data_IF_592028617760
#
_entry.id   IF_592028617760
#
_cell.length_a   1.000
_cell.length_b   1.000
_cell.length_c   1.000
_cell.angle_alpha   90.00
_cell.angle_beta   90.00
_cell.angle_gamma   90.00
#
_symmetry.space_group_name_H-M   'P 1'
#
loop_
_entity.id
_entity.type
_entity.pdbx_description
1 polymer ?
#
# COMPACT_ATOMS: atom_id res chain seq x y z
N UNK A 1 -15.60 6.86 -7.95
CA UNK A 1 -15.38 6.81 -7.04
C UNK A 1 -14.95 5.41 -6.53
N UNK A 2 -14.58 4.74 -7.46
CA UNK A 2 -14.26 2.59 -7.12
C UNK A 2 -12.97 2.35 -7.05
N UNK A 3 -11.90 3.37 -6.94
CA UNK A 3 -10.51 3.22 -7.06
C UNK A 3 -9.98 2.09 -5.97
N UNK A 4 -10.23 2.18 -4.92
CA UNK A 4 -9.81 1.99 -3.79
C UNK A 4 -10.75 0.92 -3.44
N UNK A 5 -10.81 -0.68 -3.11
CA UNK A 5 -11.82 -1.41 -2.28
C UNK A 5 -11.62 -2.14 -1.35
N UNK A 6 -12.12 -2.28 -0.30
CA UNK A 6 -11.73 -2.66 0.87
C UNK A 6 -12.90 -4.03 1.13
N UNK A 7 -12.49 -5.05 1.21
CA UNK A 7 -13.23 -6.11 1.61
C UNK A 7 -12.83 -7.04 3.36
N UNK A 8 -13.78 -6.98 3.97
CA UNK A 8 -13.58 -7.68 5.38
C UNK A 8 -14.34 -8.78 4.94
N UNK A 9 -13.97 -10.17 4.95
CA UNK A 9 -14.64 -10.95 5.25
C UNK A 9 -14.13 -12.65 5.43
N UNK A 10 -14.75 -13.93 5.29
CA UNK A 10 -14.46 -15.27 5.26
C UNK A 10 -14.23 -15.24 3.91
N UNK A 11 -12.69 -16.29 3.28
CA UNK A 11 -12.86 -16.65 1.86
C UNK A 11 -13.24 -18.20 2.09
N UNK A 12 -14.39 -18.91 1.26
CA UNK A 12 -14.12 -20.29 0.82
C UNK A 12 -13.55 -20.41 -0.18
N UNK A 13 -13.74 -20.39 -1.68
CA UNK A 13 -12.81 -20.38 -2.67
C UNK A 13 -13.37 -18.99 -3.68
N UNK A 14 -12.21 -18.75 -4.02
CA UNK A 14 -12.40 -17.45 -5.01
C UNK A 14 -11.74 -18.63 -6.48
N UNK A 15 -12.18 -18.43 -7.28
CA UNK A 15 -11.70 -19.15 -8.58
C UNK A 15 -10.65 -18.41 -9.38
N UNK A 16 -9.65 -18.72 -9.96
CA UNK A 16 -8.84 -18.00 -10.33
C UNK A 16 -8.82 -16.95 -11.36
N UNK A 17 -8.53 -15.76 -11.06
CA UNK A 17 -8.60 -14.77 -11.49
C UNK A 17 -7.20 -13.75 -11.86
N UNK A 18 -7.72 -12.97 -12.74
CA UNK A 18 -6.01 -11.90 -13.01
C UNK A 18 -6.05 -10.81 -12.61
N UNK A 19 -5.36 -10.36 -11.74
CA UNK A 19 -5.58 -9.12 -10.86
C UNK A 19 -5.40 -7.64 -11.97
N UNK A 20 -6.42 -6.70 -11.82
CA UNK A 20 -6.53 -5.80 -12.42
C UNK A 20 -5.71 -4.76 -12.17
N UNK A 21 -4.74 -4.49 -10.72
CA UNK A 21 -4.47 -3.48 -9.94
C UNK A 21 -3.38 -4.33 -9.23
N UNK A 22 -3.33 -3.67 -7.70
CA UNK A 22 -2.30 -4.04 -6.71
C UNK A 22 -3.32 -4.37 -6.07
N UNK A 23 -3.19 -5.81 -5.41
CA UNK A 23 -3.96 -6.53 -4.15
C UNK A 23 -3.29 -7.27 -3.22
N UNK A 24 -3.63 -6.49 -2.05
CA UNK A 24 -3.20 -6.69 -0.70
C UNK A 24 -4.05 -7.86 0.16
N UNK A 25 -3.64 -9.16 0.76
CA UNK A 25 -4.09 -9.98 1.58
C UNK A 25 -3.74 -9.80 3.00
N UNK A 26 -4.43 -9.67 3.66
CA UNK A 26 -3.90 -9.93 5.93
C UNK A 26 -5.21 -10.39 5.93
N UNK A 27 -4.50 -11.89 6.68
CA UNK A 27 -4.95 -12.34 7.48
C UNK A 27 -5.46 -12.32 9.15
N UNK A 28 -6.55 -11.96 9.29
CA UNK A 28 -6.75 -11.79 10.70
C UNK A 28 -7.06 -12.82 11.71
N UNK A 29 -7.56 -13.76 10.98
CA UNK A 29 -7.72 -15.68 11.28
C UNK A 29 -8.00 -16.37 10.81
N UNK A 30 -7.86 -17.97 10.98
CA UNK A 30 -7.68 -18.72 10.77
C UNK A 30 -6.65 -18.53 9.22
N UNK A 31 -6.70 -19.48 7.96
CA UNK A 31 -5.91 -19.90 7.24
C UNK A 31 -6.58 -19.14 5.46
N UNK A 32 -5.91 -18.91 5.20
CA UNK A 32 -6.05 -19.22 3.58
C UNK A 32 -4.62 -19.53 2.39
N UNK A 33 -5.13 -20.19 1.70
CA UNK A 33 -4.33 -20.74 0.76
C UNK A 33 -4.02 -20.02 -0.61
N UNK A 34 -3.03 -19.15 -0.92
CA UNK A 34 -2.93 -18.48 -2.46
C UNK A 34 -2.34 -19.39 -2.98
N UNK A 35 -2.68 -19.74 -4.51
CA UNK A 35 -1.89 -20.14 -5.45
C UNK A 35 -1.94 -18.58 -6.50
N UNK A 36 -1.18 -18.58 -7.18
CA UNK A 36 -0.61 -17.75 -8.20
C UNK A 36 0.41 -18.47 -9.21
N UNK A 37 0.58 -17.19 -10.22
CA UNK A 37 0.97 -18.06 -10.97
C UNK A 37 2.51 -18.59 -10.93
N UNK A 38 3.34 -18.00 -10.07
CA UNK A 38 4.71 -18.25 -9.46
C UNK A 38 4.81 -18.91 -8.66
N UNK A 39 3.91 -18.92 -7.83
CA UNK A 39 4.07 -19.43 -6.09
C UNK A 39 2.57 -20.14 -5.53
N UNK A 40 2.73 -20.84 -4.43
CA UNK A 40 1.60 -21.48 -3.88
C UNK A 40 2.00 -21.55 -2.54
N UNK A 41 0.93 -20.65 -1.63
CA UNK A 41 1.28 -19.60 -0.05
C UNK A 41 0.18 -20.22 0.95
N UNK A 42 0.43 -20.44 2.17
CA UNK A 42 -0.30 -20.62 2.97
C UNK A 42 -0.32 -19.45 3.54
N UNK A 43 -1.07 -18.70 3.82
CA UNK A 43 -1.07 -17.26 4.80
C UNK A 43 -1.78 -17.94 5.77
N UNK A 44 -1.13 -17.61 6.99
CA UNK A 44 -1.84 -18.07 8.72
C UNK A 44 -2.39 -16.45 8.94
N UNK A 45 -3.17 -16.56 10.24
CA UNK A 45 -3.10 -15.51 10.90
C UNK A 45 -2.15 -14.39 11.18
N UNK A 46 -2.15 -12.99 10.52
CA UNK A 46 -0.91 -12.01 10.66
C UNK A 46 -0.31 -12.12 9.43
N UNK A 47 0.04 -13.16 8.25
CA UNK A 47 0.51 -12.87 7.43
C UNK A 47 -0.65 -12.38 5.97
N UNK A 48 0.71 -11.83 5.22
CA UNK A 48 0.24 -10.49 4.51
C UNK A 48 0.68 -10.74 3.23
N UNK A 49 0.46 -10.79 2.24
CA UNK A 49 0.79 -10.93 0.77
C UNK A 49 0.32 -9.86 -0.32
N UNK A 50 1.41 -9.41 -0.92
CA UNK A 50 0.91 -8.97 -2.24
C UNK A 50 0.68 -9.69 -3.23
N UNK A 51 -0.18 -9.39 -4.14
CA UNK A 51 -0.62 -10.25 -5.33
C UNK A 51 -0.52 -8.88 -6.47
N UNK A 52 0.65 -8.80 -7.82
CA UNK A 52 0.50 -7.80 -8.35
C UNK A 52 -0.14 -7.93 -9.68
N UNK A 53 -0.20 -6.73 -10.03
CA UNK A 53 -0.83 -6.29 -11.12
C UNK A 53 -0.66 -7.37 -12.26
N UNK A 54 -1.48 -7.96 -13.12
CA UNK A 54 -1.66 -8.80 -14.20
C UNK A 54 -1.24 -10.36 -13.51
N UNK A 55 -1.18 -10.65 -12.16
CA UNK A 55 -0.78 -11.83 -12.15
C UNK A 55 -2.09 -12.55 -11.68
N UNK A 56 -1.92 -14.02 -12.12
CA UNK A 56 -2.84 -14.88 -12.06
C UNK A 56 -2.99 -15.70 -10.46
N UNK A 57 -4.12 -15.92 -9.84
CA UNK A 57 -4.32 -15.89 -8.68
C UNK A 57 -5.56 -16.83 -8.32
N UNK A 58 -5.94 -17.52 -7.46
CA UNK A 58 -6.53 -18.15 -6.86
C UNK A 58 -6.85 -18.37 -5.20
N UNK A 59 -7.85 -18.14 -4.52
CA UNK A 59 -7.47 -18.07 -3.22
C UNK A 59 -9.02 -19.33 -2.62
N UNK A 60 -8.37 -20.26 -1.80
CA UNK A 60 -8.76 -21.29 -0.98
C UNK A 60 -8.80 -21.40 0.33
N UNK A 61 -10.08 -21.38 1.29
CA UNK A 61 -9.67 -22.17 2.81
C UNK A 61 -10.47 -23.13 2.81
N UNK A 62 -10.32 -24.16 3.66
CA UNK A 62 -11.01 -25.60 3.95
C UNK A 62 -11.40 -25.11 5.48
N UNK A 63 -11.08 -23.94 6.35
CA UNK A 63 -11.63 -23.79 7.48
C UNK A 63 -12.20 -22.12 7.55
N UNK A 64 -12.82 -21.67 8.60
CA UNK A 64 -13.02 -20.22 8.71
C UNK A 64 -12.06 -19.65 8.61
N UNK A 65 -12.15 -18.31 8.35
CA UNK A 65 -11.26 -17.52 8.03
C UNK A 65 -11.74 -16.17 8.55
N UNK A 66 -10.95 -15.02 8.85
CA UNK A 66 -11.37 -13.57 8.58
C UNK A 66 -9.98 -12.92 7.53
N UNK A 67 -10.30 -12.18 6.76
CA UNK A 67 -9.38 -11.60 6.14
C UNK A 67 -9.24 -10.59 5.37
N UNK A 68 -8.35 -9.35 5.65
CA UNK A 68 -8.75 -8.42 4.99
C UNK A 68 -8.02 -8.23 3.56
N UNK A 69 -9.22 -7.70 2.17
CA UNK A 69 -9.02 -7.47 0.82
C UNK A 69 -8.79 -6.37 0.50
N UNK A 70 -7.86 -5.45 0.52
CA UNK A 70 -7.59 -4.17 -0.04
C UNK A 70 -6.94 -4.11 -1.78
N UNK A 71 -7.93 -3.81 -2.79
CA UNK A 71 -7.47 -3.61 -3.92
C UNK A 71 -7.38 -2.21 -4.24
N UNK A 72 -6.63 -2.15 -4.61
CA UNK A 72 -6.08 -0.69 -5.44
C UNK A 72 -5.64 -0.68 -7.08
N UNK A 73 -6.91 -0.45 -7.71
CA UNK A 73 -7.59 -0.67 -9.19
C UNK A 73 -6.67 0.16 -10.09
N UNK A 74 -6.64 -0.38 -11.33
CA UNK A 74 -5.57 0.22 -12.26
C UNK A 74 -5.47 2.01 -12.73
N UNK A 75 -6.76 2.06 -12.48
CA UNK A 75 -7.19 3.85 -12.77
C UNK A 75 -6.21 4.77 -11.68
N UNK A 76 -6.73 3.79 -10.09
CA UNK A 76 -5.97 4.55 -9.02
C UNK A 76 -4.44 4.54 -9.67
N UNK A 77 -4.05 3.66 -9.48
CA UNK A 77 -2.64 3.18 -9.85
C UNK A 77 -1.72 3.99 -11.02
N UNK A 78 -2.83 4.30 -11.95
CA UNK A 78 -2.13 5.15 -13.01
C UNK A 78 -2.00 6.80 -12.44
N UNK A 79 -3.12 7.38 -11.96
CA UNK A 79 -3.19 8.35 -11.16
C UNK A 79 -2.13 8.59 -10.03
N UNK A 80 -1.95 8.23 -9.54
CA UNK A 80 -1.17 8.03 -7.93
C UNK A 80 0.39 7.59 -8.22
N UNK A 81 0.40 6.49 -9.11
CA UNK A 81 1.63 5.81 -8.36
C UNK A 81 1.77 4.81 -9.91
N UNK A 82 1.99 5.12 -11.45
CA UNK A 82 1.77 4.35 -12.47
C UNK A 82 3.18 3.46 -12.69
N UNK A 83 4.07 3.47 -11.94
CA UNK A 83 5.17 2.92 -11.70
C UNK A 83 4.80 1.45 -11.37
N UNK A 84 3.96 1.19 -10.45
CA UNK A 84 3.72 0.52 -9.43
C UNK A 84 3.10 -1.23 -10.50
N UNK A 85 1.97 -0.43 -11.54
CA UNK A 85 1.73 -1.41 -12.20
C UNK A 85 2.57 -2.30 -13.19
N UNK A 86 3.84 -1.44 -13.41
CA UNK A 86 4.55 -2.27 -13.92
C UNK A 86 5.98 -3.22 -13.22
N UNK A 87 5.67 -2.62 -11.71
CA UNK A 87 6.78 -2.64 -10.95
C UNK A 87 6.59 -4.27 -10.15
N UNK A 88 7.21 -5.26 -10.16
CA UNK A 88 6.95 -6.63 -8.99
C UNK A 88 7.62 -6.68 -7.91
N UNK A 89 6.43 -6.79 -6.71
CA UNK A 89 6.77 -6.53 -5.82
C UNK A 89 7.17 -7.72 -5.15
N UNK A 90 7.59 -7.91 -4.33
CA UNK A 90 7.55 -9.13 -3.12
C UNK A 90 7.42 -9.55 -1.96
N UNK A 91 6.47 -9.10 -1.86
CA UNK A 91 5.82 -9.04 -0.49
C UNK A 91 4.98 -10.08 0.07
N UNK A 92 5.56 -10.99 0.82
CA UNK A 92 4.83 -12.38 1.35
C UNK A 92 5.28 -12.39 3.02
N UNK A 93 4.42 -12.58 3.46
CA UNK A 93 4.96 -12.62 5.03
C UNK A 93 4.35 -13.58 5.41
N UNK A 94 5.44 -14.34 5.75
CA UNK A 94 5.09 -15.76 6.60
C UNK A 94 6.00 -15.94 8.16
N UNK A 95 5.36 -16.81 8.53
CA UNK A 95 6.16 -17.27 9.78
C UNK A 95 7.67 -17.47 9.97
N UNK A 96 8.30 -17.90 8.14
CA UNK A 96 9.33 -17.97 8.97
C UNK A 96 10.34 -17.36 8.36
N UNK A 97 9.57 -15.39 8.50
CA UNK A 97 10.94 -14.57 7.81
C UNK A 97 10.78 -13.38 9.13
N UNK A 98 11.22 -14.30 10.47
CA UNK A 98 11.03 -13.16 11.32
C UNK A 98 12.35 -11.92 11.79
N UNK A 99 13.16 -11.94 10.63
CA UNK A 99 14.12 -11.09 10.52
C UNK A 99 13.42 -9.54 10.17
N UNK A 100 12.81 -9.65 8.78
CA UNK A 100 11.92 -8.82 8.21
C UNK A 100 10.45 -8.05 8.55
N UNK A 101 10.20 -8.77 9.95
CA UNK A 101 9.08 -8.49 10.98
C UNK A 101 8.94 -6.50 11.01
N UNK A 102 9.68 -5.99 11.36
CA UNK A 102 9.12 -4.24 11.37
C UNK A 102 8.54 -3.84 10.33
N UNK A 103 9.37 -4.13 8.99
CA UNK A 103 8.52 -3.66 7.75
C UNK A 103 7.19 -4.11 7.60
N UNK A 104 6.76 -5.41 7.66
CA UNK A 104 5.37 -6.22 7.54
C UNK A 104 4.67 -5.44 8.83
N UNK A 105 4.94 -4.74 9.68
CA UNK A 105 4.15 -4.34 11.00
C UNK A 105 3.82 -3.23 10.11
N UNK A 106 4.93 -2.24 9.47
CA UNK A 106 4.23 -0.58 9.16
C UNK A 106 3.02 -0.73 7.77
N UNK A 107 3.44 -2.24 6.77
CA UNK A 107 2.64 -2.80 5.60
C UNK A 107 0.90 -3.03 6.39
N UNK A 108 1.15 -3.54 7.86
CA UNK A 108 -0.20 -4.28 8.22
C UNK A 108 -0.87 -3.20 9.24
N UNK A 109 -0.26 -1.93 9.35
CA UNK A 109 -0.37 -1.37 10.06
C UNK A 109 -1.43 -0.29 9.39
N UNK A 110 -0.81 0.31 8.13
CA UNK A 110 -1.53 1.31 7.04
C UNK A 110 -2.55 0.32 6.52
N UNK A 111 -2.00 -0.73 6.50
CA UNK A 111 -3.95 -1.57 5.62
C UNK A 111 -4.98 -1.82 7.09
N UNK A 112 -4.46 -2.14 8.22
CA UNK A 112 -5.83 -1.85 9.13
C UNK A 112 -6.11 -0.60 9.32
N UNK A 113 -5.63 0.78 8.98
CA UNK A 113 -5.91 2.14 8.93
C UNK A 113 -7.02 2.26 7.91
N UNK A 114 -6.55 1.94 6.74
CA UNK A 114 -7.50 1.96 5.76
C UNK A 114 -8.82 1.51 6.05
N UNK A 115 -8.47 0.04 6.32
CA UNK A 115 -9.59 -0.86 6.68
C UNK A 115 -10.81 -0.21 7.47
N UNK A 116 -10.01 0.38 9.13
CA UNK A 116 -10.69 0.97 9.63
C UNK A 116 -11.18 1.65 9.37
N UNK A 117 -11.05 2.73 8.41
CA UNK A 117 -11.47 4.06 8.31
C UNK A 117 -12.62 3.99 7.00
N UNK A 118 -12.51 2.69 5.65
CA UNK A 118 -13.26 1.93 5.15
C UNK A 118 -15.09 1.54 5.82
N UNK A 119 -14.97 1.34 6.82
CA UNK A 119 -15.90 0.29 7.55
C UNK A 119 -16.21 1.30 9.01
N UNK A 120 -15.76 2.31 9.27
CA UNK A 120 -16.00 3.04 10.78
C UNK A 120 -17.23 4.25 9.85
N UNK A 121 -16.70 4.37 8.79
CA UNK A 121 -17.37 5.93 7.87
C UNK A 121 -17.61 6.82 8.44
N UNK A 122 -16.43 7.06 9.46
CA UNK A 122 -16.31 8.25 9.82
C UNK A 122 -16.53 9.46 9.08
N UNK A 123 -16.92 11.04 9.28
CA UNK A 123 -16.98 12.13 8.74
C UNK A 123 -15.35 12.06 7.94
N UNK A 124 -15.42 12.25 6.45
CA UNK A 124 -14.40 12.79 5.64
C UNK A 124 -13.42 10.80 5.69
N UNK A 125 -14.15 10.29 5.76
CA UNK A 125 -13.12 9.15 5.89
C UNK A 125 -12.14 8.37 4.04
N UNK A 126 -13.19 9.09 3.59
CA UNK A 126 -12.56 8.98 2.18
C UNK A 126 -11.39 9.84 2.21
N UNK A 127 -10.99 10.74 2.51
CA UNK A 127 -9.84 11.74 2.33
C UNK A 127 -8.61 10.68 3.26
N UNK A 128 -9.30 9.94 4.56
CA UNK A 128 -8.29 9.06 5.22
C UNK A 128 -7.76 8.12 4.67
N UNK A 129 -8.63 7.59 3.56
CA UNK A 129 -8.00 6.51 3.25
C UNK A 129 -7.02 7.04 1.59
N UNK A 130 -7.37 8.33 0.98
CA UNK A 130 -6.70 8.77 -0.28
C UNK A 130 -5.33 9.20 0.59
N UNK A 131 -5.29 9.16 2.32
CA UNK A 131 -3.90 10.12 2.30
C UNK A 131 -3.82 8.61 2.53
N UNK A 132 -3.65 7.73 3.67
CA UNK A 132 -3.16 6.36 3.88
C UNK A 132 -2.69 5.59 2.69
N UNK A 133 -3.52 5.49 1.50
CA UNK A 133 -3.32 4.70 0.64
C UNK A 133 -1.97 5.04 -0.30
N UNK A 134 -1.55 6.30 -0.66
CA UNK A 134 -0.04 6.28 -1.22
C UNK A 134 0.93 6.20 -0.24
N UNK A 135 0.84 6.24 1.26
CA UNK A 135 1.78 5.82 2.08
C UNK A 135 2.26 4.49 1.86
N UNK A 136 0.86 3.43 1.46
CA UNK A 136 1.21 1.87 1.31
C UNK A 136 1.70 1.91 0.38
N UNK A 137 1.29 2.91 -0.67
CA UNK A 137 2.26 1.95 -1.56
C UNK A 137 3.97 3.00 -1.66
N UNK A 138 4.05 3.79 -0.82
CA UNK A 138 5.47 4.59 -0.73
C UNK A 138 6.19 3.08 -0.10
N UNK A 139 5.48 2.55 0.91
CA UNK A 139 6.27 1.59 1.64
C UNK A 139 6.56 0.30 0.58
N UNK A 140 5.85 -0.08 -0.02
CA UNK A 140 6.09 -1.18 -1.09
C UNK A 140 6.80 -0.66 -2.23
N UNK A 141 6.69 0.17 -2.67
CA UNK A 141 7.91 0.34 -3.60
C UNK A 141 9.33 0.62 -2.98
N UNK A 142 9.65 1.39 -1.66
CA UNK A 142 10.57 1.20 -1.00
C UNK A 142 11.16 -0.23 -0.30
N UNK A 143 10.65 -0.78 -0.09
CA UNK A 143 10.94 -1.81 0.84
C UNK A 143 10.64 -3.40 -0.14
N UNK A 144 10.03 -3.69 -1.10
CA UNK A 144 9.32 -5.00 -1.72
C UNK A 144 9.58 -4.72 -2.70
N UNK A 145 10.06 -4.03 -3.81
CA UNK A 145 10.60 -4.32 -5.08
C UNK A 145 11.48 -5.07 -5.01
N UNK A 146 10.92 -6.73 -6.38
CA UNK A 146 12.10 -7.34 -6.17
C UNK A 146 13.19 -6.74 -7.32
N UNK A 147 14.17 -8.14 -6.79
CA UNK A 147 15.92 -7.70 -7.21
C UNK A 147 15.80 -7.23 -8.78
N UNK A 148 14.94 -7.61 -9.79
CA UNK A 148 15.06 -7.38 -10.69
C UNK A 148 14.43 -5.99 -11.29
N UNK A 149 13.75 -5.68 -10.42
CA UNK A 149 12.83 -4.38 -10.69
C UNK A 149 13.04 -3.29 -10.10
N UNK A 150 14.03 -3.33 -8.91
CA UNK A 150 15.01 -2.11 -8.04
C UNK A 150 15.59 -1.66 -8.86
N UNK A 151 15.89 -1.57 -10.16
CA UNK A 151 16.64 -0.96 -11.07
C UNK A 151 15.79 -0.55 -12.34
N UNK A 152 14.05 -0.39 -12.08
CA UNK A 152 13.47 -0.41 -13.36
C UNK A 152 12.96 0.94 -13.39
N UNK A 153 13.03 2.23 -12.89
CA UNK A 153 12.76 3.75 -12.87
C UNK A 153 13.49 4.63 -12.38
N UNK A 154 14.78 3.98 -12.35
CA UNK A 154 15.87 5.07 -11.45
C UNK A 154 17.10 5.84 -12.37
N UNK A 155 15.99 5.95 -14.05
CA UNK A 155 17.36 6.44 -14.80
C UNK A 155 16.97 7.87 -14.52
N UNK A 156 18.42 8.52 -14.89
CA UNK A 156 18.05 10.24 -15.31
C UNK A 156 18.67 10.45 -16.61
N UNK A 157 18.59 9.32 -17.09
CA UNK A 157 18.79 9.26 -18.43
C UNK A 157 17.70 9.50 -19.16
N UNK A 158 18.03 11.02 -19.73
CA UNK A 158 16.91 11.73 -20.72
C UNK A 158 16.87 10.76 -21.93
N UNK A 159 17.61 10.32 -22.62
CA UNK A 159 17.53 10.37 -23.68
C UNK A 159 16.32 8.51 -23.49
N UNK A 160 16.64 7.52 -22.25
CA UNK A 160 16.20 6.45 -21.66
C UNK A 160 14.38 6.80 -21.88
N UNK A 161 14.33 7.96 -20.63
CA UNK A 161 12.65 8.66 -20.97
C UNK A 161 12.02 8.66 -22.09
N UNK A 162 12.69 9.63 -23.04
CA UNK A 162 12.30 10.14 -24.15
C UNK A 162 12.09 8.75 -25.10
N UNK A 163 12.90 8.06 -25.04
CA UNK A 163 12.40 6.54 -25.86
C UNK A 163 11.22 5.66 -24.59
N UNK A 164 11.01 5.66 -23.49
CA UNK A 164 10.18 4.99 -23.27
C UNK A 164 8.88 5.79 -22.86
N UNK A 165 8.75 6.60 -23.42
CA UNK A 165 7.44 7.50 -23.77
C UNK A 165 7.10 7.62 -25.15
N UNK A 166 7.61 7.55 -26.07
CA UNK A 166 7.98 6.92 -27.31
C UNK A 166 7.32 5.80 -27.66
N UNK A 167 8.05 5.04 -26.86
CA UNK A 167 7.37 3.32 -26.58
C UNK A 167 6.11 2.82 -26.14
N UNK A 168 5.75 4.15 -25.15
CA UNK A 168 4.30 3.95 -24.69
C UNK A 168 3.26 4.52 -25.40
N UNK A 169 3.95 5.39 -26.21
CA UNK A 169 2.90 6.04 -27.12
C UNK A 169 2.53 5.14 -28.57
N UNK A 170 3.27 4.31 -28.87
CA UNK A 170 3.57 4.00 -30.07
C UNK A 170 3.80 2.25 -30.15
N UNK A 171 3.23 1.97 -29.13
CA UNK A 171 3.45 -0.12 -28.51
C UNK A 171 2.27 -0.91 -29.64
N UNK A 172 2.00 -0.20 -30.07
CA UNK A 172 0.86 -0.71 -31.63
C UNK A 172 1.36 -0.64 -32.35
N UNK A 173 2.17 -0.07 -32.98
CA UNK A 173 2.91 0.20 -34.25
C UNK A 173 4.30 -0.96 -34.33
N UNK A 174 5.13 -0.96 -34.94
CA UNK A 174 5.95 -1.94 -35.87
C UNK A 174 7.28 -1.15 -35.42
N UNK A 175 7.01 -1.02 -33.74
CA UNK A 175 8.42 -0.19 -33.11
C UNK A 175 9.80 -1.28 -32.37
N UNK A 176 10.65 -1.34 -33.44
CA UNK A 176 12.02 -1.68 -33.48
C UNK A 176 12.90 -1.49 -32.75
N UNK A 177 14.44 -2.00 -32.19
CA UNK A 177 14.92 -1.00 -31.84
C UNK A 177 15.90 -0.21 -32.45
N UNK A 178 15.91 -0.74 -33.79
CA UNK A 178 16.20 -0.05 -34.71
C UNK A 178 15.99 1.23 -35.05
N UNK A 179 14.17 1.37 -35.33
CA UNK A 179 13.96 2.04 -35.50
C UNK A 179 13.61 3.45 -34.57
N UNK A 180 13.72 2.96 -33.29
CA UNK A 180 13.75 3.37 -32.19
C UNK A 180 14.94 4.11 -31.92
N UNK A 181 16.41 3.63 -31.80
CA UNK A 181 17.94 4.36 -32.07
C UNK A 181 17.80 5.23 -33.33
N UNK A 182 17.12 4.86 -34.31
CA UNK A 182 17.19 6.26 -35.27
C UNK A 182 16.23 7.11 -34.42
N UNK A 183 15.07 7.26 -34.11
CA UNK A 183 14.63 8.50 -34.11
C UNK A 183 15.70 9.16 -32.97
N UNK A 184 15.92 8.77 -31.79
CA UNK A 184 16.75 9.07 -30.78
C UNK A 184 18.14 9.58 -31.34
N UNK A 185 18.86 9.21 -31.92
CA UNK A 185 20.14 9.34 -32.65
C UNK A 185 21.33 8.31 -32.05
N UNK A 186 20.76 7.22 -31.95
CA UNK A 186 21.43 6.50 -30.91
C UNK A 186 21.81 5.33 -31.62
N UNK A 187 22.71 4.48 -31.43
CA UNK A 187 23.31 3.39 -31.88
C UNK A 187 22.33 2.21 -31.10
N UNK A 188 21.92 0.94 -32.25
CA UNK A 188 20.75 -0.03 -31.44
C UNK A 188 21.72 -0.44 -30.35
N UNK A 189 22.98 -0.88 -30.23
CA UNK A 189 23.65 -1.70 -29.44
C UNK A 189 23.82 -0.84 -27.92
N UNK A 190 23.84 0.58 -28.56
CA UNK A 190 24.10 1.34 -26.94
C UNK A 190 22.97 1.06 -26.76
N UNK A 191 21.26 1.65 -27.50
CA UNK A 191 20.25 1.45 -26.36
C UNK A 191 19.76 0.27 -25.90
N UNK A 192 20.13 -1.00 -26.93
CA UNK A 192 20.10 -2.51 -26.33
C UNK A 192 20.82 -2.36 -24.60
N UNK A 193 22.00 -1.82 -24.75
CA UNK A 193 22.85 -1.96 -23.59
C UNK A 193 22.02 -1.04 -22.12
N UNK A 194 21.78 0.37 -22.82
CA UNK A 194 21.25 0.74 -21.63
C UNK A 194 20.11 0.67 -21.32
N UNK A 195 19.10 -0.08 -21.85
CA UNK A 195 17.57 -0.90 -21.69
C UNK A 195 18.25 -1.68 -20.32
N UNK A 196 19.27 -2.75 -20.93
CA UNK A 196 19.44 -3.66 -20.28
C UNK A 196 20.52 -3.03 -18.55
N UNK A 197 20.92 -2.18 -18.54
CA UNK A 197 21.43 -1.56 -17.34
C UNK A 197 20.53 -0.85 -16.63
N UNK A 198 19.91 0.06 -17.03
CA UNK A 198 18.71 1.29 -16.44
C UNK A 198 17.28 0.44 -16.10
N UNK A 199 16.85 -0.49 -17.30
CA UNK A 199 15.80 -1.13 -16.81
C UNK A 199 16.04 -2.66 -16.31
N UNK A 200 17.00 -3.23 -16.12
CA UNK A 200 17.33 -4.89 -15.91
C UNK A 200 16.53 -5.55 -16.63
N UNK A 201 15.66 -5.21 -17.70
CA UNK A 201 14.78 -5.95 -18.72
C UNK A 201 15.44 -5.29 -20.09
N UNK A 202 15.33 -6.49 -21.51
CA UNK A 202 15.35 -5.97 -22.92
C UNK A 202 14.79 -4.67 -23.05
N UNK A 203 14.79 -4.27 -24.12
CA UNK A 203 14.07 -3.40 -24.89
C UNK A 203 12.38 -4.27 -25.85
N UNK A 204 13.08 -5.62 -26.31
CA UNK A 204 11.77 -6.21 -26.95
C UNK A 204 10.89 -7.21 -25.63
N UNK A 205 11.64 -7.50 -24.55
CA UNK A 205 10.29 -7.53 -23.34
C UNK A 205 9.72 -6.48 -22.76
N UNK A 206 10.15 -5.09 -22.84
CA UNK A 206 9.09 -4.36 -22.36
C UNK A 206 8.44 -3.51 -23.31
N UNK A 207 8.74 -4.08 -24.54
CA UNK A 207 7.76 -3.62 -25.69
C UNK A 207 6.52 -4.56 -25.35
N UNK A 208 6.80 -5.93 -25.25
CA UNK A 208 5.85 -6.85 -25.32
C UNK A 208 4.87 -7.10 -24.25
N UNK A 209 5.57 -6.32 -22.96
CA UNK A 209 4.82 -5.58 -21.49
C UNK A 209 3.77 -5.00 -22.10
N UNK A 210 4.04 -3.78 -22.57
CA UNK A 210 3.52 -2.49 -22.89
C UNK A 210 1.93 -3.43 -23.84
N UNK A 211 2.50 -3.84 -25.15
CA UNK A 211 1.60 -4.75 -26.06
C UNK A 211 0.43 -6.02 -25.32
N UNK A 212 1.06 -6.54 -24.24
CA UNK A 212 0.19 -7.18 -23.25
C UNK A 212 -1.08 -6.39 -22.47
N UNK A 213 -0.30 -5.97 -22.24
CA UNK A 213 -1.15 -4.72 -21.62
C UNK A 213 -2.46 -3.97 -21.87
N UNK A 214 -1.84 -3.40 -23.28
CA UNK A 214 -3.19 -2.79 -24.12
C UNK A 214 -4.28 -4.62 -24.57
N UNK A 215 -3.53 -5.17 -24.76
CA UNK A 215 -4.33 -6.48 -25.04
C UNK A 215 -5.28 -7.03 -24.25
N UNK A 216 -4.81 -7.01 -23.07
CA UNK A 216 -5.48 -7.15 -21.82
C UNK A 216 -7.08 -6.31 -21.58
N UNK A 217 -6.91 -4.63 -22.03
CA UNK A 217 -7.68 -3.79 -21.85
C UNK A 217 -8.68 -4.47 -23.18
N UNK A 218 -8.10 -4.54 -24.12
CA UNK A 218 -9.27 -4.40 -25.05
C UNK A 218 -10.02 -5.98 -25.31
N UNK A 219 -9.07 -7.02 -24.51
CA UNK A 219 -9.98 -8.16 -24.52
C UNK A 219 -11.30 -8.41 -23.66
N UNK A 220 -11.01 -7.17 -22.56
CA UNK A 220 -11.89 -6.74 -20.78
C UNK A 220 -12.66 -6.27 -21.76
N UNK A 221 -12.63 -4.83 -22.72
CA UNK A 221 -13.59 -4.42 -22.91
C UNK A 221 -14.06 -4.69 -24.05
N UNK A 222 -14.47 -5.43 -25.13
CA UNK A 222 -14.70 -5.38 -26.32
C UNK A 222 -15.02 -7.22 -26.45
N UNK A 223 -15.62 -7.14 -27.68
CA UNK A 223 -16.11 -8.46 -28.51
C UNK A 223 -14.51 -8.85 -29.37
N UNK A 224 -14.20 -8.10 -29.79
CA UNK A 224 -13.21 -8.37 -30.89
C UNK A 224 -12.43 -9.90 -31.02
N UNK A 225 -12.39 -9.75 -32.15
CA UNK A 225 -10.91 -11.19 -32.52
C UNK A 225 -10.47 -11.01 -32.03
N UNK A 226 -9.93 -12.36 -31.62
CA UNK A 226 -8.53 -12.59 -31.62
C UNK A 226 -7.46 -11.86 -32.01
N UNK A 227 -7.82 -12.49 -33.06
CA UNK A 227 -6.92 -11.40 -34.52
C UNK A 227 -6.79 -10.16 -34.39
N UNK A 228 -7.45 -9.43 -34.58
CA UNK A 228 -7.73 -7.60 -34.59
C UNK A 228 -7.26 -7.55 -32.97
N UNK A 229 -7.56 -8.06 -31.96
CA UNK A 229 -6.62 -7.69 -30.49
C UNK A 229 -5.16 -7.50 -30.61
N UNK A 230 -4.63 -8.80 -31.57
CA UNK A 230 -3.46 -9.14 -31.92
C UNK A 230 -2.90 -8.00 -32.12
N UNK A 231 -3.22 -7.47 -33.35
CA UNK A 231 -3.07 -6.73 -34.33
C UNK A 231 -3.32 -5.14 -33.77
N UNK A 232 -3.87 -4.74 -33.46
CA UNK A 232 -4.42 -3.57 -32.81
C UNK A 232 -3.28 -3.63 -31.23
N UNK A 233 -2.97 -3.98 -31.34
CA UNK A 233 -1.39 -4.14 -30.25
C UNK A 233 -0.19 -4.57 -30.37
N UNK A 234 0.16 -4.57 -31.74
CA UNK A 234 1.06 -4.89 -32.37
C UNK A 234 1.68 -6.50 -32.51
N UNK A 235 0.84 -7.11 -31.96
CA UNK A 235 1.20 -8.71 -32.12
C UNK A 235 1.35 -9.12 -33.93
N UNK A 236 1.95 -9.72 -34.39
CA UNK A 236 1.92 -10.11 -35.56
C UNK A 236 0.70 -10.95 -36.02
N UNK A 237 0.50 -12.45 -35.11
CA UNK A 237 -0.60 -12.73 -35.17
C UNK A 237 -1.42 -13.20 -33.69
N UNK A 238 -2.61 -13.57 -33.29
CA UNK A 238 -2.99 -14.68 -32.63
C UNK A 238 -2.24 -15.57 -32.42
N UNK A 239 -1.72 -16.19 -32.60
CA UNK A 239 -0.66 -17.38 -32.22
C UNK A 239 0.45 -16.32 -31.37
N UNK A 240 0.83 -15.62 -32.02
CA UNK A 240 2.45 -14.41 -31.31
C UNK A 240 1.50 -13.93 -29.90
N UNK A 241 0.73 -13.31 -29.98
CA UNK A 241 -0.51 -12.69 -28.59
C UNK A 241 -0.51 -14.31 -27.79
N UNK A 242 -0.78 -15.23 -28.12
CA UNK A 242 -1.18 -16.30 -26.95
C UNK A 242 0.15 -17.20 -26.53
N UNK A 243 0.98 -16.84 -27.92
CA UNK A 243 2.42 -16.78 -26.89
C UNK A 243 2.90 -16.25 -25.88
N UNK A 244 2.41 -15.29 -25.99
CA UNK A 244 3.02 -14.00 -25.09
C UNK A 244 2.05 -14.05 -23.73
N UNK A 245 0.71 -14.15 -23.95
CA UNK A 245 -0.20 -14.80 -23.03
C UNK A 245 0.02 -15.82 -22.05
N UNK A 246 0.49 -16.70 -23.24
CA UNK A 246 1.16 -17.90 -21.94
C UNK A 246 2.26 -17.83 -20.93
N UNK A 247 3.15 -17.13 -21.54
CA UNK A 247 4.51 -16.74 -21.36
C UNK A 247 4.31 -16.16 -19.73
N UNK A 248 3.49 -14.87 -19.58
CA UNK A 248 3.14 -14.20 -19.14
C UNK A 248 2.23 -14.27 -17.66
N UNK A 249 1.28 -15.08 -18.25
CA UNK A 249 -0.11 -15.34 -17.36
C UNK A 249 -0.11 -16.70 -17.38
N UNK A 250 0.39 -17.89 -17.93
CA UNK A 250 -0.36 -18.77 -17.77
C UNK A 250 -1.63 -19.61 -17.93
N UNK A 251 -1.80 -18.86 -19.17
CA UNK A 251 -3.31 -19.07 -20.09
C UNK A 251 -3.32 -18.48 -21.51
N UNK A 252 -4.42 -19.08 -22.74
CA UNK A 252 -4.32 -18.20 -23.32
C UNK A 252 -5.23 -16.86 -23.52
N UNK A 253 -4.95 -15.87 -24.75
CA UNK A 253 -5.59 -14.62 -24.60
C UNK A 253 -7.16 -15.25 -24.71
N UNK A 254 -7.94 -16.21 -25.09
CA UNK A 254 -9.28 -16.73 -25.47
C UNK A 254 -9.45 -16.46 -23.76
N UNK A 255 -8.95 -17.69 -23.41
CA UNK A 255 -9.12 -18.54 -21.64
C UNK A 255 -9.24 -16.91 -20.91
N UNK A 256 -8.84 -16.10 -21.24
CA UNK A 256 -8.32 -14.34 -20.37
C UNK A 256 -9.46 -13.82 -20.42
N UNK A 257 -10.00 -13.70 -21.67
CA UNK A 257 -11.74 -12.73 -21.81
C UNK A 257 -12.32 -13.93 -21.28
N UNK A 258 -12.79 -15.52 -21.46
CA UNK A 258 -13.79 -16.05 -21.08
C UNK A 258 -13.77 -15.96 -19.44
N UNK A 259 -12.59 -15.47 -18.42
CA UNK A 259 -12.66 -15.65 -17.68
C UNK A 259 -12.83 -14.43 -16.64
N UNK A 260 -12.17 -13.59 -17.83
CA UNK A 260 -12.82 -12.00 -17.21
C UNK A 260 -14.29 -11.63 -17.48
N UNK A 261 -14.96 -11.71 -18.52
CA UNK A 261 -16.68 -12.37 -18.57
C UNK A 261 -17.02 -12.82 -17.31
N UNK A 262 -16.89 -14.11 -16.96
CA UNK A 262 -17.61 -15.04 -16.24
C UNK A 262 -17.29 -14.45 -15.04
N UNK A 263 -15.93 -13.30 -14.60
CA UNK A 263 -16.24 -12.83 -13.73
C UNK A 263 -17.32 -11.30 -13.34
N UNK A 264 -17.40 -10.63 -14.64
CA UNK A 264 -18.54 -9.83 -14.58
C UNK A 264 -19.69 -10.41 -14.44
N UNK A 265 -20.26 -12.01 -15.06
CA UNK A 265 -21.31 -12.94 -14.48
C UNK A 265 -21.80 -13.12 -13.71
N UNK A 266 -20.38 -13.44 -12.57
CA UNK A 266 -20.70 -14.01 -11.50
C UNK A 266 -20.83 -12.74 -10.24
N UNK A 267 -21.69 -12.31 -9.78
CA UNK A 267 -21.47 -11.96 -8.66
C UNK A 267 -20.19 -12.59 -7.66
N UNK A 268 -19.84 -11.76 -7.14
CA UNK A 268 -18.15 -12.17 -6.18
C UNK A 268 -18.61 -13.33 -5.37
N UNK A 269 -18.57 -14.39 -5.33
CA UNK A 269 -18.97 -15.71 -4.52
C UNK A 269 -17.58 -15.42 -3.43
N UNK A 270 -17.50 -14.33 -2.91
CA UNK A 270 -17.07 -14.12 -1.62
C UNK A 270 -18.79 -13.85 -0.56
N UNK A 271 -18.86 -15.62 -0.33
CA UNK A 271 -19.64 -15.42 0.72
C UNK A 271 -19.28 -14.62 1.87
N UNK A 272 -20.10 -13.38 1.96
CA UNK A 272 -19.78 -13.04 3.34
C UNK A 272 -20.46 -13.29 4.02
N UNK A 273 -20.19 -14.07 5.07
CA UNK A 273 -21.10 -15.12 5.99
C UNK A 273 -20.55 -13.58 7.34
N UNK A 274 -22.42 -12.98 6.92
CA UNK A 274 -22.40 -11.68 8.54
C UNK A 274 -22.96 -12.18 9.33
N UNK A 275 -23.28 -13.73 9.41
CA UNK A 275 -23.43 -14.49 10.84
C UNK A 275 -23.25 -15.18 11.37
N UNK A 276 -21.72 -15.22 11.37
CA UNK A 276 -20.80 -16.53 12.72
C UNK A 276 -21.35 -15.38 13.83
N UNK A 277 -20.70 -16.37 14.87
CA UNK A 277 -21.09 -15.41 16.33
C UNK A 277 -19.66 -14.43 16.70
N UNK A 278 -18.72 -14.53 15.88
CA UNK A 278 -18.01 -13.24 16.08
C UNK A 278 -18.34 -12.65 14.43
N UNK A 279 -18.70 -11.14 14.59
CA UNK A 279 -18.84 -10.29 13.56
C UNK A 279 -17.53 -10.17 12.76
N UNK A 280 -17.18 -10.00 11.24
CA UNK A 280 -15.66 -10.07 10.90
C UNK A 280 -14.92 -8.56 11.28
N UNK A 281 -16.05 -7.52 11.25
CA UNK A 281 -15.69 -6.33 12.12
C UNK A 281 -15.50 -6.63 13.92
N UNK A 282 -16.44 -7.40 14.29
CA UNK A 282 -15.32 -7.42 15.84
C UNK A 282 -14.19 -8.27 15.90
N UNK A 283 -13.64 -9.05 14.67
CA UNK A 283 -12.21 -9.66 14.45
C UNK A 283 -11.53 -8.42 14.09
N UNK A 284 -11.85 -7.39 13.09
CA UNK A 284 -10.89 -6.71 12.87
C UNK A 284 -11.00 -5.59 14.25
N UNK A 285 -11.57 -5.45 14.70
CA UNK A 285 -11.50 -4.60 15.99
C UNK A 285 -10.41 -5.06 17.01
N UNK A 286 -11.05 -6.43 17.27
CA UNK A 286 -9.73 -7.15 18.46
C UNK A 286 -8.54 -7.35 17.88
N UNK A 287 -8.28 -7.67 16.24
CA UNK A 287 -7.24 -7.47 15.62
C UNK A 287 -5.92 -6.12 16.36
N UNK A 288 -6.73 -5.25 15.48
CA UNK A 288 -6.00 -3.71 15.55
C UNK A 288 -5.79 -3.34 17.21
N UNK A 289 -6.74 -3.70 17.95
CA UNK A 289 -6.45 -3.26 19.51
C UNK A 289 -5.62 -4.32 19.94
N UNK A 290 -5.40 -5.84 19.10
CA UNK A 290 -4.18 -7.04 19.88
C UNK A 290 -2.77 -6.35 19.15
N UNK A 291 -3.24 -5.76 18.14
CA UNK A 291 -1.49 -5.54 17.45
C UNK A 291 -0.79 -3.85 17.66
N UNK A 292 -1.90 -3.01 18.72
CA UNK A 292 -1.67 -1.89 18.69
C UNK A 292 -0.81 -2.29 20.48
N UNK A 293 -1.28 -2.71 21.16
CA UNK A 293 -0.45 -3.65 22.26
C UNK A 293 0.33 -4.23 21.40
N UNK A 294 1.32 -4.47 21.23
CA UNK A 294 2.15 -5.43 20.91
C UNK A 294 3.00 -4.55 20.29
N UNK A 295 2.61 -3.12 19.13
CA UNK A 295 3.60 -2.10 19.35
C UNK A 295 4.36 -1.33 20.08
N UNK A 296 3.18 -1.12 21.80
CA UNK A 296 3.04 -0.55 22.80
C UNK A 296 4.31 -1.04 22.98
N UNK A 297 4.58 -2.72 23.09
CA UNK A 297 5.23 -3.48 23.68
C UNK A 297 6.67 -3.17 23.84
N UNK A 298 7.13 -1.93 22.80
CA UNK A 298 8.38 -1.32 23.13
C UNK A 298 8.47 -0.01 23.89
N UNK A 299 7.67 -0.15 25.00
CA UNK A 299 7.56 0.64 26.07
C UNK A 299 8.93 0.36 26.84
N UNK A 300 9.79 0.55 26.42
CA UNK A 300 10.80 0.70 27.40
C UNK A 300 10.84 0.90 28.74
N UNK A 301 10.29 -0.05 29.57
CA UNK A 301 10.14 0.38 30.70
C UNK A 301 11.31 1.03 31.26
N UNK A 302 11.14 2.44 31.21
CA UNK A 302 12.18 2.93 32.36
C UNK A 302 11.84 3.01 33.97
N UNK A 303 12.61 2.04 34.70
CA UNK A 303 12.51 2.41 35.66
C UNK A 303 13.19 3.52 36.58
N UNK A 304 12.46 4.31 36.61
CA UNK A 304 12.96 5.39 37.49
C UNK A 304 13.40 4.65 38.69
N UNK A 305 14.64 4.67 39.08
CA UNK A 305 14.52 4.78 40.37
C UNK A 305 14.85 5.86 41.21
N UNK A 306 14.20 6.98 41.35
CA UNK A 306 13.77 8.50 41.72
C UNK A 306 13.94 7.80 43.15
N UNK A 307 15.02 8.33 44.49
CA UNK A 307 14.50 8.62 45.80
C UNK A 307 14.13 9.57 45.80
N UNK A 308 13.06 9.78 46.45
CA UNK A 308 12.20 10.94 47.28
C UNK A 308 13.61 11.58 48.33
N UNK A 309 13.56 12.19 47.79
CA UNK A 309 14.41 13.44 48.98
C UNK A 309 13.71 14.60 49.85
N UNK A 310 12.13 14.58 49.41
CA UNK A 310 11.50 15.04 50.31
C UNK A 310 11.70 16.94 50.12
N UNK A 311 12.22 17.13 48.83
CA UNK A 311 12.30 18.44 48.49
C UNK A 311 10.97 18.68 47.43
N UNK A 312 9.72 19.72 48.21
CA UNK A 312 9.16 20.51 46.91
C UNK A 312 9.49 20.96 45.78
N UNK A 313 9.21 20.64 45.03
CA UNK A 313 9.13 20.99 43.97
C UNK A 313 8.88 22.72 43.67
N UNK A 314 9.13 23.46 43.91
CA UNK A 314 8.59 24.97 44.09
C UNK A 314 8.18 25.13 42.24
N UNK A 315 7.19 25.05 41.90
CA UNK A 315 6.86 25.32 41.11
C UNK A 315 6.69 26.90 40.66
N UNK A 316 7.37 27.26 39.71
CA UNK A 316 7.36 28.91 39.45
C UNK A 316 5.94 29.23 39.12
N UNK A 317 5.83 30.17 39.18
CA UNK A 317 4.95 31.04 39.53
C UNK A 317 3.64 31.33 38.10
N UNK A 318 4.63 31.28 36.78
CA UNK A 318 4.09 31.04 35.63
C UNK A 318 3.78 29.61 34.87
N UNK A 319 2.91 28.87 35.09
CA UNK A 319 2.39 27.57 34.46
C UNK A 319 1.24 27.70 34.21
N UNK A 320 1.31 27.72 32.21
CA UNK A 320 0.09 28.04 31.71
C UNK A 320 -0.35 26.55 31.59
N UNK A 321 -1.97 26.63 32.17
CA UNK A 321 -2.28 25.01 32.06
C UNK A 321 -3.35 25.13 30.33
N UNK A 322 -2.83 24.35 29.92
CA UNK A 322 -3.53 24.15 28.71
C UNK A 322 -4.87 22.77 28.68
N UNK A 323 -4.60 21.78 29.74
CA UNK A 323 -5.51 21.28 29.37
C UNK A 323 -5.21 19.83 28.42
N UNK A 324 -6.36 18.86 28.22
CA UNK A 324 -6.15 17.88 26.93
C UNK A 324 -4.92 18.21 25.79
N UNK A 325 -4.07 17.55 25.62
CA UNK A 325 -3.32 17.57 24.51
C UNK A 325 -3.58 17.49 22.92
N UNK A 326 -4.59 16.83 22.63
CA UNK A 326 -5.24 16.86 21.65
C UNK A 326 -5.72 18.11 21.15
N UNK A 327 -6.01 19.17 21.94
CA UNK A 327 -6.28 20.88 21.83
C UNK A 327 -4.77 21.50 21.54
N UNK A 328 -3.93 20.64 21.67
CA UNK A 328 -2.58 21.21 20.65
C UNK A 328 -2.19 21.35 19.21
N UNK A 329 -3.04 20.39 18.86
CA UNK A 329 -2.75 20.31 17.56
C UNK A 329 -3.60 21.19 16.62
N UNK A 330 -4.71 21.75 17.37
CA UNK A 330 -5.42 22.94 16.77
C UNK A 330 -4.65 23.95 16.26
N UNK A 331 -4.43 24.76 15.36
CA UNK A 331 -3.90 26.15 15.43
C UNK A 331 -4.48 27.05 15.84
N UNK A 332 -5.75 27.62 15.55
CA UNK A 332 -6.16 28.59 17.19
C UNK A 332 -5.72 27.72 18.50
N UNK A 333 -5.60 27.20 18.87
CA UNK A 333 -4.77 27.10 20.19
C UNK A 333 -3.43 27.75 20.49
N UNK A 334 -2.90 26.82 19.22
CA UNK A 334 -1.38 27.52 19.29
C UNK A 334 -1.59 28.80 19.33
N UNK A 335 -2.06 29.54 18.22
CA UNK A 335 -2.01 30.72 18.22
C UNK A 335 -2.62 31.49 19.28
N UNK A 336 -3.67 31.20 20.17
CA UNK A 336 -3.47 31.68 21.87
C UNK A 336 -3.04 31.53 22.91
N UNK A 337 -2.06 30.36 22.40
CA UNK A 337 -0.38 30.12 23.92
C UNK A 337 0.34 30.75 23.32
N UNK A 338 0.62 31.36 21.77
CA UNK A 338 1.78 31.82 21.60
C UNK A 338 1.90 33.44 22.29
N UNK A 339 0.09 33.93 21.59
CA UNK A 339 -0.08 35.54 21.78
C UNK A 339 -0.54 35.49 23.87
N UNK A 340 -0.65 34.64 24.83
CA UNK A 340 -0.41 34.61 26.02
C UNK A 340 1.05 34.78 26.74
N UNK A 341 1.61 33.36 25.52
CA UNK A 341 3.34 33.63 25.94
C UNK A 341 3.64 35.07 25.87
N UNK A 342 3.87 35.94 24.49
CA UNK A 342 4.22 36.59 24.15
C UNK A 342 3.76 37.91 24.86
N UNK A 343 2.34 37.96 25.89
CA UNK A 343 1.94 38.68 27.18
C UNK A 343 2.17 38.56 28.22
N UNK A 344 2.77 37.68 28.92
CA UNK A 344 2.88 36.97 30.38
C UNK A 344 4.09 36.76 30.57
N UNK A 345 4.84 35.79 29.49
CA UNK A 345 6.00 35.22 29.51
C UNK A 345 6.10 33.79 30.54
N UNK A 346 5.12 32.53 30.34
CA UNK A 346 5.49 31.85 30.57
C UNK A 346 6.51 30.85 30.38
N UNK A 347 7.05 29.77 32.06
CA UNK A 347 8.36 29.34 31.72
C UNK A 347 7.50 27.91 31.39
N UNK A 348 6.61 27.61 31.68
CA UNK A 348 6.08 25.62 31.89
C UNK A 348 4.74 25.83 31.66
N UNK A 349 4.40 24.96 30.68
CA UNK A 349 3.17 24.17 30.12
C UNK A 349 2.52 23.09 30.67
N UNK A 350 1.60 23.32 30.93
CA UNK A 350 1.14 21.76 31.92
C UNK A 350 -0.04 21.32 30.88
N UNK A 351 0.11 19.85 30.56
CA UNK A 351 -0.55 19.24 29.83
C UNK A 351 -1.24 18.22 30.35
N UNK A 352 -2.53 17.54 30.32
CA UNK A 352 -2.83 16.29 30.56
C UNK A 352 -2.77 15.37 28.92
N UNK A 353 -3.44 13.89 29.20
CA UNK A 353 -4.02 12.80 28.38
C UNK A 353 -2.41 12.61 27.20
N UNK A 354 -1.11 13.68 27.34
CA UNK A 354 -0.46 13.29 26.42
C UNK A 354 -0.07 11.73 26.42
N UNK A 355 -0.22 10.39 27.23
CA UNK A 355 -0.04 9.00 27.11
C UNK A 355 -1.52 8.70 27.36
N UNK A 356 -2.55 9.16 27.05
CA UNK A 356 -3.62 8.35 26.75
C UNK A 356 -3.90 7.44 25.15
N UNK A 357 -4.18 6.49 25.82
CA UNK A 357 -4.82 5.18 24.61
C UNK A 357 -4.98 5.78 23.50
N UNK A 358 -6.02 6.79 23.05
CA UNK A 358 -6.31 7.65 22.19
C UNK A 358 -5.33 8.69 21.09
N UNK A 359 -4.86 9.13 21.67
CA UNK A 359 -3.31 9.70 20.96
C UNK A 359 -2.48 9.12 20.35
N UNK A 360 -2.40 7.92 20.63
CA UNK A 360 -1.08 7.02 19.95
C UNK A 360 -2.02 5.76 19.04
N UNK A 361 -3.38 5.88 18.74
CA UNK A 361 -4.07 5.40 18.55
C UNK A 361 -3.52 5.22 16.93
N UNK A 362 -2.85 6.28 16.28
CA UNK A 362 -2.47 6.74 15.54
C UNK A 362 -1.19 6.95 14.95
N UNK A 363 -0.21 6.47 13.86
CA UNK A 363 0.68 6.85 13.45
C UNK A 363 0.88 8.37 13.21
N UNK A 364 0.59 8.92 13.08
CA UNK A 364 0.04 10.64 12.83
C UNK A 364 0.16 11.21 14.37
N UNK A 365 -0.64 10.56 15.67
CA UNK A 365 -0.34 10.88 16.84
C UNK A 365 1.22 11.02 17.31
N UNK A 366 1.50 9.80 17.08
CA UNK A 366 3.22 10.02 16.79
C UNK A 366 4.04 11.51 16.91
N UNK A 367 3.77 11.48 15.53
CA UNK A 367 3.95 12.77 14.66
C UNK A 367 3.58 14.07 15.17
N UNK A 368 2.15 13.99 15.57
CA UNK A 368 1.79 14.93 16.54
C UNK A 368 2.13 15.72 17.47
N UNK A 369 2.46 14.80 18.51
CA UNK A 369 3.21 14.94 19.59
C UNK A 369 4.50 15.22 19.30
N UNK A 370 5.13 14.67 18.97
CA UNK A 370 6.93 15.43 18.07
C UNK A 370 6.46 16.88 17.62
N UNK A 371 5.99 16.88 17.11
CA UNK A 371 5.74 18.28 16.72
C UNK A 371 4.94 19.83 17.35
N UNK A 372 4.12 19.38 17.98
CA UNK A 372 3.75 19.94 19.55
C UNK A 372 4.81 20.42 20.29
N UNK A 373 5.35 19.34 20.75
CA UNK A 373 6.66 19.71 21.51
C UNK A 373 8.20 20.70 21.16
N UNK A 374 7.93 20.10 19.61
CA UNK A 374 8.82 21.16 18.93
C UNK A 374 8.28 22.67 19.02
N UNK A 375 7.18 22.71 18.64
CA UNK A 375 6.05 24.10 19.05
C UNK A 375 6.30 24.94 20.35
N UNK A 376 6.14 23.94 21.39
CA UNK A 376 6.41 24.55 22.74
C UNK A 376 7.73 24.80 22.88
N UNK A 377 8.38 24.04 22.39
CA UNK A 377 10.59 24.32 22.60
C UNK A 377 10.56 25.43 21.91
N UNK A 378 10.04 26.05 20.56
CA UNK A 378 10.31 27.34 19.95
C UNK A 378 9.60 28.52 20.77
N UNK A 379 8.40 28.30 21.58
CA UNK A 379 8.24 29.29 22.67
C UNK A 379 9.04 29.32 23.86
N UNK A 380 10.14 28.73 24.09
CA UNK A 380 10.83 28.82 25.18
C UNK A 380 9.83 28.05 26.31
N UNK A 381 8.66 27.29 26.13
CA UNK A 381 7.81 26.71 27.28
C UNK A 381 8.49 24.98 27.55
N UNK A 382 8.64 24.69 28.50
CA UNK A 382 9.25 23.84 29.10
C UNK A 382 7.87 22.82 29.43
N UNK A 383 7.10 21.83 28.91
CA UNK A 383 6.43 21.22 29.05
C UNK A 383 6.24 20.38 30.65
N UNK A 384 5.25 20.30 31.15
CA UNK A 384 5.13 19.57 32.36
C UNK A 384 4.17 18.69 32.04
N UNK A 385 3.90 17.44 32.28
CA UNK A 385 3.17 16.33 32.07
C UNK A 385 2.16 15.87 33.27
N UNK A 386 0.58 16.10 33.24
CA UNK A 386 0.55 15.50 34.60
C UNK A 386 -0.13 14.44 33.98
N UNK A 387 0.03 13.25 34.55
CA UNK A 387 -0.12 12.04 34.32
C UNK A 387 -1.16 11.54 35.98
N UNK A 388 -2.78 11.03 34.74
CA UNK A 388 -3.71 10.77 35.71
C UNK A 388 -3.56 9.07 35.87
N UNK A 389 -3.53 9.11 37.36
CA UNK A 389 -3.46 7.37 38.02
C UNK A 389 -4.92 6.77 37.64
#
# INVERSE_FOLDING_TARGET
MEQIRVFLGNIQKKHGSVNSGLLFLLVLRGTVRVRSSERQQTLSQRDLMVINHGEFYSLESGEPNVTVWLSMGEEYLERVCREALYTRFSCVSTSENAATGPLYDSMRSQILQIAMHSYGRERDYELLIQSAAPLLLHTLRTQFVSGSSRRKYRTENVHLLQVLEAMEENFGEPVTLEKMAGRFYLSPSYLSRLFKREMGTTYLEYLNSLRLRGARRELAATGASLTRVALNNGFSSAEALNRAFRREFSCTAAEYRRRVKKEEELPDQMEFLENGPESSLDTLVRFVHSYEKRGSARVREYTVQGKWTGERLDLPARVLYVGDFSRLSQKAVQDQIKEAQEAIGFSYVCLEGVFSAELFKNVIGELDVLRVFRYLDSLGLTPFIRVEE
#
